data_IF_982418579515
#
_entry.id   IF_982418579515
#
_cell.length_a   1.000
_cell.length_b   1.000
_cell.length_c   1.000
_cell.angle_alpha   90.00
_cell.angle_beta   90.00
_cell.angle_gamma   90.00
#
_symmetry.space_group_name_H-M   'P 1'
#
loop_
_entity.id
_entity.type
_entity.pdbx_description
1 polymer ?
#
# COMPACT_ATOMS: atom_id res chain seq x y z
N UNK A 1 -2.96 23.22 4.12
CA UNK A 1 -3.82 22.67 3.37
C UNK A 1 -4.01 21.23 3.12
N UNK A 2 -4.03 20.50 3.64
CA UNK A 2 -4.24 18.89 3.28
C UNK A 2 -4.99 19.14 1.92
N UNK A 3 -3.61 18.02 0.93
CA UNK A 3 -3.79 17.81 -0.27
C UNK A 3 -4.94 16.67 -0.33
N UNK A 4 -6.32 16.60 -0.66
CA UNK A 4 -6.99 15.54 -1.25
C UNK A 4 -6.21 14.47 -2.00
N UNK A 5 -6.64 12.80 -2.12
CA UNK A 5 -6.26 12.14 -2.98
C UNK A 5 -6.59 11.71 -4.16
N UNK A 6 -5.90 12.59 -4.63
CA UNK A 6 -6.39 12.98 -6.66
C UNK A 6 -5.32 12.08 -6.75
N UNK A 7 -5.51 11.35 -8.59
CA UNK A 7 -4.94 10.59 -9.09
C UNK A 7 -3.64 11.08 -9.04
N UNK A 8 -3.30 12.57 -8.93
CA UNK A 8 -2.03 12.67 -8.88
C UNK A 8 -1.08 12.76 -7.98
N UNK A 9 -1.64 12.61 -6.79
CA UNK A 9 -1.12 12.49 -5.81
C UNK A 9 -0.92 10.90 -5.32
N UNK A 10 -2.01 10.11 -5.86
CA UNK A 10 -1.98 8.59 -5.93
C UNK A 10 -0.66 7.89 -6.50
N UNK A 11 -0.67 8.81 -7.57
CA UNK A 11 0.83 8.33 -8.60
C UNK A 11 2.18 8.78 -7.91
N UNK A 12 1.90 9.93 -7.61
CA UNK A 12 3.49 10.34 -6.28
C UNK A 12 3.14 9.79 -5.03
N UNK A 13 2.44 9.26 -4.14
CA UNK A 13 2.52 8.39 -3.23
C UNK A 13 3.43 7.35 -3.63
N UNK A 14 2.66 6.22 -5.08
CA UNK A 14 2.53 5.15 -5.34
C UNK A 14 4.41 4.75 -6.09
N UNK A 15 4.43 6.47 -6.86
CA UNK A 15 5.79 5.91 -6.91
C UNK A 15 7.00 6.61 -5.76
N UNK A 16 6.73 7.30 -4.77
CA UNK A 16 7.81 7.43 -3.81
C UNK A 16 7.66 5.64 -2.93
N UNK A 17 6.46 4.87 -2.61
CA UNK A 17 6.26 4.18 -2.01
C UNK A 17 7.35 2.93 -2.83
N UNK A 18 7.18 2.88 -3.82
CA UNK A 18 7.50 1.37 -5.08
C UNK A 18 9.18 2.09 -4.79
N UNK A 19 9.85 3.30 -5.00
CA UNK A 19 11.24 3.65 -4.84
C UNK A 19 12.03 3.31 -3.85
N UNK A 20 11.03 3.90 -2.51
CA UNK A 20 11.72 4.07 -1.37
C UNK A 20 11.88 2.81 -0.26
N UNK A 21 10.50 1.93 -0.52
CA UNK A 21 10.02 1.19 0.30
C UNK A 21 9.09 0.02 -0.07
N UNK A 22 9.54 -0.62 -1.25
CA UNK A 22 8.90 -1.36 -1.90
C UNK A 22 9.14 -3.06 -0.78
N UNK A 23 9.93 -3.37 -0.07
CA UNK A 23 9.65 -3.97 1.02
C UNK A 23 8.67 -4.12 1.98
N UNK A 24 8.12 -2.49 2.34
CA UNK A 24 6.95 -2.76 2.67
C UNK A 24 5.62 -3.07 2.20
N UNK A 25 5.59 -2.28 0.62
CA UNK A 25 4.74 -2.94 0.20
C UNK A 25 4.45 -4.55 0.07
N UNK A 26 5.55 -5.12 -0.05
CA UNK A 26 5.66 -6.52 0.08
C UNK A 26 4.91 -7.06 1.05
N UNK A 27 5.50 -6.47 2.48
CA UNK A 27 4.81 -6.62 3.63
C UNK A 27 3.24 -6.43 3.82
N UNK A 28 2.54 -5.20 2.78
CA UNK A 28 1.35 -5.43 2.98
C UNK A 28 0.22 -6.40 2.57
N UNK A 29 0.66 -6.75 1.21
CA UNK A 29 0.52 -8.26 0.46
C UNK A 29 0.24 -9.33 1.48
N UNK A 30 1.07 -9.77 2.04
CA UNK A 30 1.56 -11.18 2.93
C UNK A 30 0.59 -10.65 3.99
N UNK A 31 0.48 -9.38 4.55
CA UNK A 31 -0.06 -9.47 6.15
C UNK A 31 -1.87 -9.28 5.94
N UNK A 32 -2.32 -7.83 5.25
CA UNK A 32 -3.22 -7.72 4.54
C UNK A 32 -3.92 -8.05 3.34
N UNK A 33 -2.90 -8.35 2.56
CA UNK A 33 -3.20 -8.63 0.96
C UNK A 33 -4.03 -9.84 1.12
N UNK A 34 -3.57 -11.29 2.35
CA UNK A 34 -3.87 -12.36 2.16
C UNK A 34 -2.80 -13.34 1.42
N UNK A 35 -1.68 -12.84 1.10
CA UNK A 35 -0.45 -13.25 0.14
C UNK A 35 0.31 -13.43 0.49
N UNK A 36 0.78 -14.22 2.14
CA UNK A 36 2.01 -14.65 2.70
C UNK A 36 3.44 -14.95 2.02
N UNK A 37 2.81 -15.44 0.81
CA UNK A 37 4.39 -16.05 -0.06
C UNK A 37 4.89 -14.55 -0.93
N UNK A 38 3.96 -13.65 -0.97
CA UNK A 38 4.43 -12.25 -1.92
C UNK A 38 6.76 -12.45 -1.49
N UNK A 39 7.04 -12.36 -2.76
CA UNK A 39 8.36 -11.94 -2.80
C UNK A 39 8.54 -10.74 -2.58
N UNK A 40 7.89 -9.97 -3.30
CA UNK A 40 8.46 -8.66 -4.05
C UNK A 40 6.45 -8.28 -4.14
N UNK A 41 6.49 -6.48 -4.21
CA UNK A 41 5.12 -6.54 -4.54
C UNK A 41 5.20 -4.65 -5.02
N UNK A 42 4.19 -4.57 -5.64
CA UNK A 42 4.44 -2.86 -6.47
C UNK A 42 3.20 -2.34 -5.71
N UNK A 43 3.05 -1.13 -5.50
CA UNK A 43 1.62 -0.46 -5.78
C UNK A 43 1.34 0.05 -6.51
N UNK A 44 0.67 0.03 -7.21
CA UNK A 44 -0.39 0.20 -8.11
C UNK A 44 -0.81 1.90 -8.09
N UNK A 45 -2.03 1.30 -7.28
CA UNK A 45 -2.75 2.53 -7.23
C UNK A 45 -3.15 2.76 -5.54
N UNK A 46 -2.91 4.14 -4.96
CA UNK A 46 -3.80 4.59 -3.95
C UNK A 46 -5.31 5.40 -3.60
N UNK A 47 -6.50 4.83 -2.93
CA UNK A 47 -7.47 5.84 -2.80
C UNK A 47 -8.09 5.76 -2.04
N UNK A 48 -9.40 6.60 -1.35
CA UNK A 48 -9.98 6.59 -0.10
C UNK A 48 -9.74 5.60 0.48
N UNK A 49 -10.22 4.50 0.10
CA UNK A 49 -11.14 3.11 0.68
C UNK A 49 -9.65 2.33 0.92
N UNK A 50 -8.66 1.89 0.05
CA UNK A 50 -7.51 1.06 0.21
C UNK A 50 -6.08 1.32 -0.89
N UNK A 51 -5.78 0.42 -1.37
CA UNK A 51 -4.86 0.50 -1.73
C UNK A 51 -4.23 -0.56 -3.14
N UNK A 52 -4.19 -0.63 -4.08
CA UNK A 52 -4.11 -1.89 -4.88
C UNK A 52 -2.78 -2.01 -5.32
N UNK A 53 -2.46 -2.93 -5.09
CA UNK A 53 -0.81 -4.01 -4.78
C UNK A 53 -0.85 -5.29 -5.80
N UNK A 54 0.49 -4.84 -6.47
CA UNK A 54 0.91 -6.35 -7.36
C UNK A 54 1.93 -7.08 -6.63
N UNK A 55 1.29 -8.09 -6.27
CA UNK A 55 2.22 -8.72 -5.38
C UNK A 55 3.01 -9.96 -6.59
N UNK A 56 4.00 -9.90 -6.52
CA UNK A 56 4.77 -11.37 -7.17
C UNK A 56 4.84 -12.78 -6.05
N UNK A 57 4.37 -13.59 -6.63
CA UNK A 57 4.10 -14.65 -6.19
C UNK A 57 4.71 -15.70 -7.36
N UNK A 58 5.98 -16.31 -6.97
CA UNK A 58 6.80 -17.92 -8.06
C UNK A 58 6.33 -17.26 -9.00
N UNK A 59 7.65 -15.46 -9.27
CA UNK A 59 6.89 -15.48 -10.60
C UNK A 59 6.22 -14.55 -11.10
N UNK A 60 4.57 -15.01 -10.79
CA UNK A 60 3.75 -14.27 -10.95
C UNK A 60 3.01 -13.08 -10.29
N UNK A 61 2.25 -12.26 -11.14
CA UNK A 61 1.70 -10.77 -10.45
C UNK A 61 0.60 -10.90 -10.56
N UNK A 62 0.18 -11.53 -8.91
CA UNK A 62 -1.22 -11.35 -8.06
C UNK A 62 -1.74 -10.33 -7.67
N UNK A 63 -2.84 -9.50 -8.45
CA UNK A 63 -3.36 -7.94 -8.16
C UNK A 63 -3.92 -8.36 -6.85
N UNK A 64 -3.97 -7.27 -5.58
CA UNK A 64 -4.01 -7.52 -4.11
C UNK A 64 -4.58 -6.25 -3.77
N UNK A 65 -5.57 -6.29 -3.58
CA UNK A 65 -6.15 -5.19 -2.82
C UNK A 65 -6.52 -4.92 -1.61
N UNK A 66 -6.17 -4.19 -0.79
CA UNK A 66 -6.02 -3.77 0.85
C UNK A 66 -6.98 -2.96 1.18
N UNK A 67 -7.89 -2.91 1.69
CA UNK A 67 -8.58 -2.01 2.15
C UNK A 67 -8.32 -1.28 3.51
N UNK A 68 -8.53 -0.35 3.46
CA UNK A 68 -8.35 0.44 4.93
C UNK A 68 -9.44 0.67 6.35
N UNK A 69 -8.89 0.50 7.20
CA UNK A 69 -10.69 0.18 8.20
C UNK A 69 -11.17 1.70 8.30
N UNK A 70 -10.56 2.44 7.78
CA UNK A 70 -11.36 3.93 7.62
C UNK A 70 -10.99 4.48 6.36
N UNK A 71 -11.57 5.65 5.71
CA UNK A 71 -11.50 6.09 4.65
C UNK A 71 -11.17 7.36 4.86
N UNK A 72 -9.49 7.42 3.96
CA UNK A 72 -8.68 8.32 4.34
C UNK A 72 -9.37 9.79 3.35
N UNK A 73 -8.93 10.78 4.40
CA UNK A 73 -9.17 12.06 4.02
C UNK A 73 -8.49 12.87 3.23
N UNK A 74 -6.96 12.75 3.05
CA UNK A 74 -6.18 13.53 2.69
C UNK A 74 -5.02 12.61 2.25
N UNK A 75 -3.73 13.00 1.93
CA UNK A 75 -2.32 12.50 1.63
C UNK A 75 -1.94 12.35 2.84
N UNK A 76 -1.87 13.28 3.82
CA UNK A 76 -1.12 13.09 5.09
C UNK A 76 -1.87 11.76 5.82
N UNK A 77 -3.15 12.01 5.89
CA UNK A 77 -4.00 10.42 6.74
C UNK A 77 -3.73 9.39 6.15
N UNK A 78 -3.50 9.46 4.70
CA UNK A 78 -2.88 8.46 4.26
C UNK A 78 -1.20 8.07 4.00
N UNK A 79 -0.86 8.92 4.43
CA UNK A 79 1.22 8.65 5.02
C UNK A 79 0.59 8.13 6.12
N UNK A 80 0.04 8.61 7.55
CA UNK A 80 -0.16 8.22 8.92
C UNK A 80 -0.76 7.00 9.27
N UNK A 81 -1.52 6.14 7.76
CA UNK A 81 -2.57 5.11 8.15
C UNK A 81 -1.18 4.09 7.53
N UNK A 82 -0.43 4.33 6.61
CA UNK A 82 0.65 3.61 5.87
C UNK A 82 1.37 3.28 6.54
N UNK A 83 2.14 4.08 7.52
CA UNK A 83 2.85 3.97 8.26
C UNK A 83 2.50 2.87 9.81
N UNK A 84 1.30 3.32 10.07
CA UNK A 84 0.70 2.57 11.30
C UNK A 84 0.56 1.31 10.99
N UNK A 85 0.01 0.89 9.82
CA UNK A 85 0.26 -0.15 8.93
C UNK A 85 1.38 -0.91 8.83
N UNK A 86 2.15 -0.57 8.61
CA UNK A 86 3.84 -1.38 8.39
C UNK A 86 4.22 -2.00 9.86
N UNK A 87 3.68 -0.74 10.96
CA UNK A 87 4.54 -0.88 12.48
C UNK A 87 3.74 -1.99 12.70
N UNK A 88 1.96 -2.26 12.78
CA UNK A 88 1.33 -3.62 13.36
C UNK A 88 1.72 -4.30 12.21
N UNK A 89 2.41 -4.56 11.14
CA UNK A 89 2.36 -6.04 10.20
C UNK A 89 4.14 -6.22 10.92
N UNK A 90 4.87 -5.76 11.17
CA UNK A 90 6.00 -5.73 12.09
C UNK A 90 6.03 -6.32 13.40
N UNK A 91 4.57 -6.25 13.77
CA UNK A 91 4.56 -6.79 15.21
C UNK A 91 3.69 -8.22 15.44
N UNK A 92 3.47 -9.18 13.95
CA UNK A 92 2.83 -10.03 13.82
C UNK A 92 4.07 -11.02 13.52
#
# INVERSE_FOLDING_TARGET
>A
MSEAITPAISDRICQHMNQDHGSAIALYAQVYGNAPETETAIMESIDPQGMNISAQIAGEAIPVRVEFDHSLKDAEDAHHTLVAMIKQARTV
#
